data_IF_730277313849
#
_entry.id   IF_730277313849
#
_cell.length_a   1.000
_cell.length_b   1.000
_cell.length_c   1.000
_cell.angle_alpha   90.00
_cell.angle_beta   90.00
_cell.angle_gamma   90.00
#
_symmetry.space_group_name_H-M   'P 1'
#
loop_
_entity.id
_entity.type
_entity.pdbx_description
1 polymer ?
#
# COMPACT_ATOMS: atom_id res chain seq x y z
N UNK A 1 14.19 37.48 -6.86
CA UNK A 1 13.45 36.80 -5.92
C UNK A 1 12.08 36.32 -6.49
N UNK A 2 11.72 37.03 -7.21
CA UNK A 2 9.83 36.43 -7.74
C UNK A 2 9.98 35.39 -9.00
N UNK A 3 11.03 35.13 -9.45
CA UNK A 3 11.52 34.26 -10.90
C UNK A 3 11.49 32.92 -9.82
N UNK A 4 12.49 32.96 -8.47
CA UNK A 4 12.64 31.57 -7.88
C UNK A 4 11.70 30.96 -7.20
N UNK A 5 10.59 31.80 -7.15
CA UNK A 5 9.68 31.39 -6.08
C UNK A 5 8.20 30.98 -7.31
N UNK A 6 8.47 30.99 -8.57
CA UNK A 6 7.45 30.90 -9.34
C UNK A 6 8.26 29.27 -9.85
N UNK A 7 9.37 29.08 -9.99
CA UNK A 7 10.48 27.70 -10.20
C UNK A 7 9.98 27.03 -8.72
N UNK A 8 10.13 27.35 -7.68
CA UNK A 8 9.83 26.49 -6.04
C UNK A 8 8.61 25.94 -6.22
N UNK A 9 7.74 26.52 -6.73
CA UNK A 9 6.27 26.53 -7.15
C UNK A 9 6.03 25.47 -7.85
N UNK A 10 6.56 25.52 -9.21
CA UNK A 10 6.22 24.86 -10.10
C UNK A 10 6.81 23.06 -9.92
N UNK A 11 8.44 23.49 -9.33
CA UNK A 11 9.00 22.24 -9.07
C UNK A 11 7.93 21.14 -7.71
N UNK A 12 7.63 21.74 -6.49
CA UNK A 12 6.38 21.66 -5.45
C UNK A 12 5.16 21.02 -6.28
N UNK A 13 4.78 21.54 -7.55
CA UNK A 13 3.41 20.77 -8.26
C UNK A 13 3.95 20.12 -9.57
N UNK A 14 4.78 19.72 -10.16
CA UNK A 14 5.57 19.24 -10.70
C UNK A 14 5.97 17.63 -10.27
N UNK A 15 6.01 17.38 -9.09
CA UNK A 15 6.65 16.33 -8.21
C UNK A 15 4.49 15.11 -8.05
N UNK A 16 4.54 14.71 -9.18
CA UNK A 16 4.25 13.62 -9.05
C UNK A 16 4.04 13.26 -7.81
N UNK A 17 3.03 12.88 -6.56
CA UNK A 17 2.85 12.01 -5.59
C UNK A 17 3.17 10.73 -5.75
N UNK A 18 4.04 9.76 -6.30
CA UNK A 18 4.16 8.34 -6.46
C UNK A 18 3.81 7.98 -4.93
N UNK A 19 2.55 8.44 -3.88
CA UNK A 19 2.05 7.38 -3.02
C UNK A 19 1.82 5.99 -3.90
N UNK A 20 2.69 5.40 -3.09
CA UNK A 20 3.54 3.93 -3.67
C UNK A 20 1.79 3.14 -2.32
N UNK A 21 1.11 2.61 -2.78
CA UNK A 21 0.15 2.04 -1.95
C UNK A 21 0.83 0.98 -0.95
N UNK A 22 0.58 0.90 -0.19
CA UNK A 22 1.05 0.29 1.08
C UNK A 22 -0.15 -0.68 1.63
N UNK A 23 -0.30 -2.18 1.68
CA UNK A 23 -1.19 -2.88 2.26
C UNK A 23 -0.33 -4.15 3.25
N UNK A 24 -1.39 -4.42 4.28
CA UNK A 24 -0.70 -5.83 4.92
C UNK A 24 -1.08 -6.83 3.72
N UNK A 25 0.10 -7.75 4.07
CA UNK A 25 0.26 -9.24 3.63
C UNK A 25 -0.25 -9.99 4.16
N UNK A 26 -0.95 -11.63 3.35
CA UNK A 26 -1.27 -12.64 4.34
C UNK A 26 -0.90 -13.66 3.15
N UNK A 27 -0.26 -14.09 2.61
CA UNK A 27 0.11 -15.23 2.10
C UNK A 27 0.82 -16.38 2.65
N UNK A 28 -0.12 -18.01 3.00
CA UNK A 28 0.37 -18.73 3.92
C UNK A 28 1.62 -18.45 4.78
N UNK A 29 0.55 -17.62 5.95
CA UNK A 29 1.31 -17.65 7.26
C UNK A 29 1.24 -18.29 8.11
N UNK A 30 1.45 -19.07 9.28
CA UNK A 30 1.09 -19.94 10.01
C UNK A 30 0.47 -18.95 11.55
N UNK A 31 0.68 -17.79 11.23
CA UNK A 31 -0.25 -17.03 12.18
C UNK A 31 -0.09 -15.59 11.79
N UNK A 32 -1.29 -15.20 12.52
CA UNK A 32 -1.90 -13.65 11.76
C UNK A 32 -1.02 -12.51 12.54
N UNK A 33 -0.03 -12.79 13.21
CA UNK A 33 1.10 -11.51 13.19
C UNK A 33 2.31 -11.65 12.85
N UNK A 34 2.10 -12.70 11.45
CA UNK A 34 3.38 -11.88 10.32
C UNK A 34 2.49 -11.47 9.19
N UNK A 35 0.92 -11.20 9.03
CA UNK A 35 -0.07 -10.95 8.40
C UNK A 35 -0.20 -9.42 8.41
N UNK A 36 0.20 -8.67 9.55
CA UNK A 36 0.70 -7.31 10.07
C UNK A 36 2.02 -6.71 9.43
N UNK A 37 2.66 -7.21 8.13
CA UNK A 37 3.83 -6.65 7.84
C UNK A 37 2.98 -5.89 6.39
N UNK A 38 3.49 -4.61 6.90
CA UNK A 38 3.29 -3.97 5.61
C UNK A 38 3.92 -3.81 4.54
N UNK A 39 3.78 -4.51 3.26
CA UNK A 39 4.15 -4.20 1.70
C UNK A 39 3.48 -3.45 0.86
N UNK A 40 4.63 -3.06 -0.22
CA UNK A 40 4.87 -1.79 -1.05
C UNK A 40 3.70 -2.78 -2.05
N UNK A 41 2.82 -2.38 -2.86
CA UNK A 41 2.02 -3.21 -3.68
C UNK A 41 2.57 -1.79 -5.25
N UNK A 42 1.91 -2.90 -6.32
CA UNK A 42 1.95 -2.31 -7.56
C UNK A 42 1.69 -1.18 -7.90
N UNK A 43 2.57 -0.46 -8.84
CA UNK A 43 2.20 1.18 -8.98
C UNK A 43 0.48 0.75 -9.89
N UNK A 44 0.56 -0.02 -10.15
CA UNK A 44 -1.08 -0.58 -11.23
C UNK A 44 -2.22 -0.79 -9.97
N UNK A 45 -1.99 -1.05 -8.45
CA UNK A 45 -2.91 -1.26 -7.55
C UNK A 45 -3.38 0.03 -7.25
N UNK A 46 -4.47 0.31 -6.81
CA UNK A 46 -5.13 1.07 -6.59
C UNK A 46 -6.27 1.21 -5.05
N UNK A 47 -6.02 0.26 -4.37
CA UNK A 47 -6.91 -0.63 -3.08
C UNK A 47 -6.41 -1.76 -2.68
N UNK A 48 -6.86 -1.66 -1.20
CA UNK A 48 -6.33 -3.12 -0.75
C UNK A 48 -7.19 -4.22 -0.51
N UNK A 49 -7.45 -5.16 -0.75
CA UNK A 49 -8.30 -6.14 -0.60
C UNK A 49 -8.10 -6.98 0.64
N UNK A 50 -9.12 -7.33 1.42
CA UNK A 50 -9.18 -8.38 2.60
C UNK A 50 -9.50 -10.03 1.91
N UNK A 51 -8.99 -10.75 1.82
CA UNK A 51 -9.42 -11.92 1.59
C UNK A 51 -9.75 -12.84 2.98
N UNK A 52 -10.73 -12.75 3.86
CA UNK A 52 -10.67 -13.78 5.40
C UNK A 52 -11.26 -15.68 4.60
N UNK A 53 -10.66 -16.18 5.16
CA UNK A 53 -11.43 -17.49 4.84
C UNK A 53 -11.75 -18.53 6.71
N UNK A 54 -12.60 -18.12 7.26
CA UNK A 54 -12.73 -19.43 8.14
C UNK A 54 -12.71 -20.95 8.15
N UNK A 55 -11.18 -21.54 8.46
CA UNK A 55 -11.55 -22.95 8.51
C UNK A 55 -12.36 -23.34 9.39
N UNK A 56 -13.23 -24.52 9.06
CA UNK A 56 -14.25 -24.77 9.87
C UNK A 56 -13.17 -26.38 9.89
N UNK A 57 -13.79 -26.98 11.40
CA UNK A 57 -13.22 -28.29 11.54
C UNK A 57 -14.69 -29.38 11.10
N UNK A 58 -14.81 -29.71 10.06
CA UNK A 58 -15.36 -30.86 9.46
C UNK A 58 -15.26 -32.23 10.29
N UNK A 59 -15.96 -32.24 11.01
CA UNK A 59 -15.65 -33.57 11.63
C UNK A 59 -16.56 -34.38 10.75
N UNK A 60 -16.09 -35.59 9.58
CA UNK A 60 -16.92 -36.71 8.96
C UNK A 60 -17.30 -37.82 10.04
#
# INVERSE_FOLDING_TARGET
MKVFLAVLLAALLGVERAHSLMCFSCTNQNSNWYCLKPTICSDSDNYCVTMSAAAGIGES
#
